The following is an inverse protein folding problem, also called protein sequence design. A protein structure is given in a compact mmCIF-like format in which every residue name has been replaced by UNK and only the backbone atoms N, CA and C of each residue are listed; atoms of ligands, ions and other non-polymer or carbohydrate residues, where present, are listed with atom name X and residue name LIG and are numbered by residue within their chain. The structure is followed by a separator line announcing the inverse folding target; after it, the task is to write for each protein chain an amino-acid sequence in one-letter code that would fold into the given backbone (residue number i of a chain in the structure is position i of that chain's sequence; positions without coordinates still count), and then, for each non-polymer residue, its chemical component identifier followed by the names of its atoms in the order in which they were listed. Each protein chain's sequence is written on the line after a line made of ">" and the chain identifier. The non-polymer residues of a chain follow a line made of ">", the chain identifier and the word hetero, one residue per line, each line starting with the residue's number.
data_IF_589861564100
#
_entry.id   IF_589861564100
#
_cell.length_a   1.000
_cell.length_b   1.000
_cell.length_c   1.000
_cell.angle_alpha   90.00
_cell.angle_beta   90.00
_cell.angle_gamma   90.00
#
_symmetry.space_group_name_H-M   'P 1'
#
loop_
_entity.id
_entity.type
_entity.pdbx_description
1 polymer ?
#
# COMPACT_ATOMS: atom_id res chain seq x y z
N UNK A 1 12.91 20.66 -7.44
CA UNK A 1 13.39 20.89 -6.10
C UNK A 1 12.16 19.64 -5.40
N UNK A 2 11.46 19.91 -5.62
CA UNK A 2 10.25 19.29 -4.36
C UNK A 2 9.79 17.48 -4.54
N UNK A 3 10.38 17.87 -6.03
CA UNK A 3 10.12 15.82 -6.58
C UNK A 3 11.19 15.21 -6.20
N UNK A 4 12.63 15.71 -6.04
CA UNK A 4 13.97 15.03 -5.67
C UNK A 4 14.03 14.97 -4.27
N UNK A 5 13.04 15.84 -3.37
CA UNK A 5 13.49 16.16 -2.09
C UNK A 5 12.32 14.76 -1.55
N UNK A 6 11.07 14.44 -2.39
CA UNK A 6 9.69 13.72 -1.91
C UNK A 6 10.30 11.91 -2.15
N UNK A 7 11.23 12.11 -3.59
CA UNK A 7 12.06 11.09 -3.68
C UNK A 7 12.34 10.46 -2.78
N UNK A 8 13.51 10.90 -2.28
CA UNK A 8 14.55 10.90 -1.03
C UNK A 8 13.32 10.25 0.21
N UNK A 9 12.30 11.28 0.35
CA UNK A 9 12.19 10.80 1.16
C UNK A 9 11.44 9.40 1.54
N UNK A 10 10.44 9.52 0.45
CA UNK A 10 10.04 7.84 -0.09
C UNK A 10 11.48 7.11 0.37
N UNK A 11 12.19 6.81 -0.14
CA UNK A 11 12.97 6.11 -0.43
C UNK A 11 13.73 5.90 0.94
N UNK A 12 13.94 6.64 1.94
CA UNK A 12 13.98 6.78 2.92
C UNK A 12 13.30 6.00 3.79
N UNK A 13 11.85 6.25 3.58
CA UNK A 13 10.31 5.82 4.25
C UNK A 13 10.65 4.25 4.10
N UNK A 14 10.58 3.31 3.03
CA UNK A 14 10.78 2.18 2.09
C UNK A 14 12.19 1.62 3.30
N UNK A 15 13.16 2.67 3.24
CA UNK A 15 14.20 1.73 4.23
C UNK A 15 13.80 1.46 5.88
N UNK A 16 12.89 2.53 6.15
CA UNK A 16 12.41 2.36 7.84
C UNK A 16 11.42 1.28 7.47
N UNK A 17 10.58 1.25 6.91
CA UNK A 17 9.78 0.03 6.57
C UNK A 17 10.49 -1.34 6.87
N UNK A 18 11.33 -1.86 6.01
CA UNK A 18 12.59 -2.44 6.08
C UNK A 18 13.15 -2.25 7.08
N UNK A 19 13.03 -1.74 7.99
CA UNK A 19 13.83 -2.33 9.40
C UNK A 19 12.72 -2.32 10.17
N UNK A 20 11.49 -1.70 10.08
CA UNK A 20 10.40 -2.27 11.05
C UNK A 20 9.96 -3.69 10.76
N UNK A 21 9.47 -3.77 9.84
CA UNK A 21 9.38 -5.60 9.19
C UNK A 21 10.54 -6.49 10.12
N UNK A 22 11.51 -6.16 9.97
CA UNK A 22 12.85 -7.09 10.53
C UNK A 22 13.09 -6.86 11.91
N UNK A 23 12.68 -5.96 12.30
CA UNK A 23 12.61 -5.55 14.07
C UNK A 23 11.52 -6.40 14.42
N UNK A 24 10.23 -6.52 13.58
CA UNK A 24 9.16 -7.26 13.85
C UNK A 24 9.51 -8.57 13.97
N UNK A 25 10.07 -9.24 12.71
CA UNK A 25 9.86 -10.64 12.55
C UNK A 25 11.31 -11.38 13.23
N UNK A 26 12.23 -10.29 13.82
CA UNK A 26 12.94 -11.12 15.34
C UNK A 26 12.12 -11.08 15.94
N UNK A 27 11.21 -10.15 16.74
CA UNK A 27 10.43 -10.40 18.36
C UNK A 27 9.93 -10.75 18.19
N UNK A 28 8.84 -11.01 16.68
CA UNK A 28 7.08 -12.08 17.05
C UNK A 28 7.44 -13.35 17.90
N UNK A 29 8.49 -13.62 18.15
CA UNK A 29 8.74 -14.72 18.89
C UNK A 29 9.16 -14.89 20.23
N UNK A 30 9.24 -13.45 20.43
CA UNK A 30 9.76 -13.41 21.78
C UNK A 30 8.47 -13.53 22.97
N UNK A 31 8.84 -13.86 24.37
CA UNK A 31 7.57 -13.85 25.15
C UNK A 31 7.45 -12.33 25.91
N UNK A 32 7.86 -11.67 25.22
CA UNK A 32 8.10 -10.45 25.63
C UNK A 32 6.80 -9.15 25.35
N UNK A 33 5.62 -9.32 25.47
CA UNK A 33 4.54 -8.75 24.50
C UNK A 33 4.90 -6.87 24.96
N UNK A 34 5.81 -6.56 25.93
CA UNK A 34 5.83 -5.01 26.09
C UNK A 34 6.73 -4.20 24.72
N UNK A 35 8.22 -5.54 24.47
CA UNK A 35 8.96 -4.79 23.25
C UNK A 35 7.82 -5.19 21.84
N UNK A 36 6.91 -6.50 21.39
CA UNK A 36 6.02 -6.20 20.59
C UNK A 36 5.31 -4.69 20.73
N UNK A 37 4.69 -4.65 21.67
CA UNK A 37 3.60 -3.25 21.79
C UNK A 37 4.42 -1.74 21.20
N UNK A 38 5.67 -2.23 21.59
CA UNK A 38 6.78 -0.73 21.55
C UNK A 38 6.78 -1.06 19.78
N UNK A 39 7.31 -1.95 19.55
CA UNK A 39 7.18 -1.91 17.88
C UNK A 39 6.34 -1.96 17.20
N UNK A 40 4.83 -2.72 17.41
CA UNK A 40 3.49 -1.98 16.90
C UNK A 40 3.49 -0.72 16.58
N UNK A 41 3.34 -0.17 17.89
CA UNK A 41 3.32 1.49 17.90
C UNK A 41 4.37 2.30 17.08
N UNK A 42 5.35 1.57 17.23
CA UNK A 42 6.59 2.16 15.90
C UNK A 42 6.54 2.33 14.55
N UNK A 43 5.71 0.97 13.82
CA UNK A 43 5.04 0.57 12.88
C UNK A 43 4.01 1.43 12.63
N UNK A 44 2.75 1.61 13.67
CA UNK A 44 1.62 2.41 13.05
C UNK A 44 2.43 4.22 12.95
N UNK A 45 2.95 4.21 14.03
CA UNK A 45 3.85 6.03 13.95
C UNK A 45 4.73 6.24 12.55
N UNK A 46 5.09 5.26 11.88
CA UNK A 46 6.05 5.12 10.79
C UNK A 46 4.85 5.45 9.45
N UNK A 47 3.73 4.40 9.63
CA UNK A 47 2.59 5.18 8.57
C UNK A 47 2.02 6.36 8.50
N UNK A 48 1.56 6.84 9.83
CA UNK A 48 1.37 8.12 10.07
C UNK A 48 2.39 9.30 9.45
N UNK A 49 3.53 8.92 9.65
CA UNK A 49 4.72 10.10 8.99
C UNK A 49 4.46 9.73 7.61
N UNK A 50 4.33 8.76 7.15
CA UNK A 50 4.15 8.77 5.44
C UNK A 50 2.95 9.33 4.83
N UNK A 51 1.74 9.14 5.66
CA UNK A 51 0.70 9.87 5.09
C UNK A 51 0.56 11.36 5.50
N UNK A 52 1.30 11.74 6.64
CA UNK A 52 1.42 13.75 7.10
C UNK A 52 2.81 13.90 5.85
N UNK A 53 3.64 13.16 5.24
CA UNK A 53 4.41 13.64 4.38
C UNK A 53 3.36 13.59 2.79
N UNK A 54 2.76 12.69 2.38
CA UNK A 54 1.91 12.60 1.65
C UNK A 54 1.02 14.03 1.51
N UNK A 55 0.05 14.06 2.44
CA UNK A 55 -0.73 15.33 2.40
C UNK A 55 0.01 16.89 2.20
N UNK A 56 1.62 16.95 2.49
CA UNK A 56 2.35 18.06 2.27
C UNK A 56 2.47 18.05 0.91
N UNK A 57 2.56 17.09 -0.20
CA UNK A 57 2.85 16.77 -1.34
C UNK A 57 1.55 17.70 -2.44
N UNK A 58 1.93 18.26 -3.60
CA UNK A 58 1.01 18.40 -4.50
C UNK A 58 -0.30 17.16 -4.45
N UNK A 59 -1.73 17.72 -4.97
CA UNK A 59 -1.89 16.14 -5.05
C UNK A 59 -2.13 15.18 -6.13
N UNK A 60 -1.34 16.24 -7.52
CA UNK A 60 -1.13 15.97 -9.11
C UNK A 60 0.28 14.59 -8.72
N UNK A 61 1.57 14.95 -7.59
CA UNK A 61 2.34 14.19 -7.69
C UNK A 61 2.43 13.41 -6.38
N UNK A 62 1.32 13.60 -5.58
CA UNK A 62 0.79 12.38 -4.71
C UNK A 62 0.16 11.27 -5.46
N UNK A 63 -0.72 11.62 -6.54
CA UNK A 63 -1.32 10.53 -7.49
C UNK A 63 -0.76 9.83 -8.69
N UNK A 64 0.13 10.63 -8.83
CA UNK A 64 1.13 9.99 -9.82
C UNK A 64 2.33 9.11 -9.23
N UNK A 65 2.65 9.95 -8.30
CA UNK A 65 3.77 8.63 -7.29
C UNK A 65 4.95 8.51 -7.96
N UNK A 66 5.65 9.27 -8.68
CA UNK A 66 6.77 9.47 -9.78
C UNK A 66 7.87 8.25 -9.31
N UNK A 67 8.44 8.42 -7.48
CA UNK A 67 9.15 7.59 -7.29
C UNK A 67 8.31 5.99 -7.07
N UNK A 68 7.70 5.88 -7.59
CA UNK A 68 6.95 4.50 -7.47
C UNK A 68 7.17 3.80 -9.29
N UNK A 69 6.94 2.43 -9.31
CA UNK A 69 6.99 1.99 -11.04
C UNK A 69 6.03 1.89 -11.32
N UNK A 70 5.56 1.52 -12.68
CA UNK A 70 4.29 1.31 -12.81
C UNK A 70 3.81 0.03 -12.45
N UNK A 71 4.54 -0.99 -11.92
CA UNK A 71 3.45 -2.12 -11.87
C UNK A 71 3.69 -1.96 -10.40
N UNK A 72 4.19 -1.02 -9.23
CA UNK A 72 3.45 -0.94 -8.30
C UNK A 72 2.44 0.18 -7.91
N UNK A 73 2.32 1.17 -8.84
CA UNK A 73 1.45 1.85 -9.29
C UNK A 73 -0.16 1.48 -9.51
N UNK A 74 0.31 0.18 -10.44
CA UNK A 74 -0.86 -0.40 -11.47
C UNK A 74 -1.66 -1.64 -10.51
N UNK A 75 -0.85 -2.28 -9.77
CA UNK A 75 -1.16 -3.26 -9.17
C UNK A 75 -1.23 -3.41 -7.76
N UNK A 76 -0.95 -2.09 -6.92
CA UNK A 76 -0.49 -1.93 -5.40
C UNK A 76 -1.04 -0.59 -4.89
N UNK A 77 -1.71 0.66 -5.91
CA UNK A 77 -2.24 2.00 -5.69
C UNK A 77 -3.87 2.09 -5.69
N UNK A 78 -4.53 2.45 -5.39
CA UNK A 78 -5.78 2.71 -5.17
C UNK A 78 -5.74 4.59 -5.42
N UNK A 79 -6.24 5.41 -4.58
CA UNK A 79 -5.50 6.57 -3.79
C UNK A 79 -4.74 7.33 -3.53
N UNK A 80 -3.84 7.31 -4.34
CA UNK A 80 -2.23 7.36 -3.68
C UNK A 80 -1.60 6.13 -3.26
N UNK A 81 -2.12 5.71 -2.78
CA UNK A 81 -1.81 4.15 -1.75
C UNK A 81 -2.43 3.09 -1.77
N UNK A 82 -1.89 2.16 -0.88
CA UNK A 82 -2.85 0.57 -1.12
C UNK A 82 -3.83 1.21 -0.77
N UNK A 83 -4.94 0.09 -1.01
CA UNK A 83 -6.45 -0.11 -0.75
C UNK A 83 -6.96 -0.86 0.63
N UNK A 84 -7.01 0.47 1.55
CA UNK A 84 -7.62 -0.24 2.82
C UNK A 84 -8.04 -1.52 3.02
N UNK A 85 -8.92 -1.98 2.60
CA UNK A 85 -9.69 -3.38 3.07
C UNK A 85 -8.35 -4.62 2.61
N UNK A 86 -7.34 -4.48 1.77
CA UNK A 86 -6.23 -4.96 1.46
C UNK A 86 -5.27 -5.69 2.63
N UNK A 87 -5.55 -4.67 3.64
CA UNK A 87 -4.91 -5.24 5.15
C UNK A 87 -5.88 -6.26 5.91
N UNK A 88 -7.00 -5.83 6.06
CA UNK A 88 -8.21 -7.12 6.22
C UNK A 88 -7.95 -8.53 5.28
N UNK A 89 -7.81 -8.37 4.48
CA UNK A 89 -8.02 -9.12 2.95
C UNK A 89 -6.19 -10.47 3.81
N UNK A 90 -5.41 -9.44 3.91
CA UNK A 90 -4.14 -9.94 4.17
C UNK A 90 -4.22 -10.77 5.74
N UNK A 91 -5.30 -10.28 6.56
CA UNK A 91 -5.32 -10.29 8.18
C UNK A 91 -5.91 -12.16 8.05
N UNK A 92 -7.56 -12.13 7.29
CA UNK A 92 -8.02 -13.45 6.77
C UNK A 92 -7.07 -14.15 6.61
N UNK A 93 -6.50 -14.42 5.29
CA UNK A 93 -5.40 -14.87 4.36
C UNK A 93 -4.12 -15.30 5.18
N UNK A 94 -3.74 -14.47 6.06
CA UNK A 94 -2.44 -15.11 6.85
C UNK A 94 -3.12 -16.14 8.48
N UNK A 95 -3.94 -15.49 9.09
CA UNK A 95 -5.15 -16.08 9.94
C UNK A 95 -5.38 -17.42 9.36
N UNK A 96 -5.81 -17.31 8.46
CA UNK A 96 -6.14 -19.27 7.68
C UNK A 96 -5.15 -19.42 7.58
N UNK A 97 -4.11 -19.12 7.11
CA UNK A 97 -2.68 -20.15 6.31
C UNK A 97 -2.04 -20.59 7.99
N UNK A 98 -2.06 -19.85 8.98
CA UNK A 98 -1.36 -20.13 10.33
C UNK A 98 -2.57 -21.00 11.50
N UNK A 99 -3.93 -21.06 10.92
CA UNK A 99 -4.83 -21.66 12.02
C UNK A 99 -4.93 -23.20 11.42
N UNK A 100 -5.10 -23.00 9.55
CA UNK A 100 -4.50 -24.69 9.07
C UNK A 100 -3.00 -25.44 9.72
N UNK A 101 -1.58 -24.53 9.47
CA UNK A 101 -0.68 -24.86 9.94
C UNK A 101 -0.78 -25.70 11.24
N UNK A 102 -1.37 -25.00 11.90
CA UNK A 102 -1.15 -25.36 13.64
C UNK A 102 -2.40 -26.18 14.04
N UNK A 103 -3.31 -26.82 13.28
CA UNK A 103 -4.62 -27.37 13.18
C UNK A 103 -4.51 -28.68 14.25
N UNK A 104 -3.29 -29.52 14.21
CA UNK A 104 -3.13 -30.37 14.87
C UNK A 104 -2.86 -29.97 16.56
N UNK A 105 -2.15 -28.82 16.63
CA UNK A 105 -1.80 -28.69 17.87
C UNK A 105 -3.25 -28.14 18.54
N UNK A 106 -4.15 -27.50 17.88
CA UNK A 106 -5.31 -26.89 17.94
C UNK A 106 -6.29 -27.73 18.76
N UNK A 107 -6.58 -28.86 17.80
CA UNK A 107 -7.44 -29.97 18.41
C UNK A 107 -6.91 -30.80 19.86
N UNK A 108 -5.57 -30.27 20.00
CA UNK A 108 -5.35 -30.78 21.28
C UNK A 108 -5.43 -29.92 22.65
N UNK A 109 -5.69 -28.65 21.80
CA UNK A 109 -6.25 -27.63 22.87
C UNK A 109 -5.32 -26.04 23.39
N UNK A 110 -3.49 -26.57 22.31
CA UNK A 110 -2.28 -25.82 22.42
C UNK A 110 -3.19 -24.67 21.28
N UNK A 111 -2.48 -23.30 22.25
CA UNK A 111 -2.40 -21.71 22.05
C UNK A 111 -1.22 -21.58 21.77
N UNK A 112 -0.97 -20.99 20.66
CA UNK A 112 0.20 -20.57 20.32
C UNK A 112 0.09 -18.96 20.68
N UNK A 113 -1.40 -18.26 20.47
CA UNK A 113 -1.13 -17.08 20.90
C UNK A 113 -0.78 -15.99 19.53
N UNK A 114 -0.85 -16.89 18.68
CA UNK A 114 -0.30 -16.17 17.19
C UNK A 114 -1.29 -15.81 16.43
N UNK A 115 -1.07 -15.24 14.94
CA UNK A 115 -2.35 -14.85 14.46
C UNK A 115 -3.12 -15.60 14.07
N UNK A 116 -3.14 -16.64 13.37
CA UNK A 116 -3.66 -18.28 13.63
C UNK A 116 -4.80 -18.42 14.78
N UNK A 117 -4.65 -17.80 15.78
CA UNK A 117 -5.51 -17.80 16.95
C UNK A 117 -6.52 -16.76 17.52
N UNK A 118 -6.96 -16.33 16.46
CA UNK A 118 -8.01 -15.39 15.92
C UNK A 118 -9.24 -15.95 17.31
N UNK A 119 -9.82 -14.95 18.50
CA UNK A 119 -11.01 -15.56 18.94
C UNK A 119 -12.56 -15.31 17.99
N UNK A 120 -13.61 -15.52 18.30
CA UNK A 120 -14.82 -15.28 17.82
C UNK A 120 -15.20 -13.91 18.10
N UNK A 121 -14.72 -13.05 18.71
CA UNK A 121 -15.35 -11.80 19.34
C UNK A 121 -14.14 -11.08 18.30
N UNK A 122 -13.09 -11.17 18.03
CA UNK A 122 -11.67 -10.66 17.10
C UNK A 122 -12.52 -11.07 15.86
N UNK A 123 -12.71 -11.90 15.52
CA UNK A 123 -13.48 -11.86 14.24
C UNK A 123 -14.37 -11.21 13.66
N UNK A 124 -15.42 -11.37 14.76
CA UNK A 124 -16.83 -10.38 14.52
C UNK A 124 -16.10 -8.83 14.60
N UNK A 125 -15.60 -8.28 15.29
CA UNK A 125 -14.78 -6.86 15.21
C UNK A 125 -14.13 -6.73 13.49
N UNK A 126 -13.15 -7.55 13.22
CA UNK A 126 -12.70 -7.59 12.05
C UNK A 126 -13.63 -7.47 11.01
N UNK A 127 -14.34 -7.97 10.92
CA UNK A 127 -16.04 -8.09 9.94
C UNK A 127 -16.52 -7.04 10.14
N UNK A 128 -16.56 -6.23 11.24
CA UNK A 128 -16.96 -4.91 11.10
C UNK A 128 -16.39 -3.46 10.59
N UNK A 129 -14.93 -4.04 11.08
CA UNK A 129 -13.75 -2.98 10.63
C UNK A 129 -13.94 -3.32 9.01
N UNK A 130 -13.60 -4.19 8.33
CA UNK A 130 -14.44 -4.34 6.67
C UNK A 130 -15.36 -4.02 6.19
N UNK A 131 -16.87 -4.36 6.93
CA UNK A 131 -18.15 -3.22 6.31
C UNK A 131 -18.06 -1.56 6.43
N UNK A 132 -17.48 -1.00 7.35
CA UNK A 132 -17.31 -0.07 7.71
C UNK A 132 -15.74 0.62 6.58
N UNK A 133 -14.88 -0.11 6.42
CA UNK A 133 -13.77 0.21 5.47
C UNK A 133 -14.12 0.17 4.06
N UNK A 134 -15.08 -0.44 3.70
CA UNK A 134 -15.49 -1.50 2.37
C UNK A 134 -16.52 0.19 2.04
N UNK A 135 -17.29 0.57 2.95
CA UNK A 135 -18.72 1.58 2.53
C UNK A 135 -17.85 2.88 2.59
N UNK A 136 -16.57 3.28 3.06
CA UNK A 136 -15.87 4.23 2.88
C UNK A 136 -15.17 4.40 1.69
N UNK A 137 -14.25 3.41 1.89
CA UNK A 137 -13.85 3.55 0.62
C UNK A 137 -14.40 3.44 -1.34
N UNK A 138 -15.82 2.73 -0.89
CA UNK A 138 -16.62 3.30 -2.21
C UNK A 138 -17.26 4.13 -2.38
N UNK A 139 -17.40 5.14 -1.27
CA UNK A 139 -17.81 6.67 -1.25
C UNK A 139 -16.56 7.53 -1.91
N UNK A 140 -15.40 7.14 -1.29
CA UNK A 140 -14.05 7.96 -1.76
C UNK A 140 -14.14 7.41 -3.25
N UNK A 141 -14.15 6.13 -4.03
CA UNK A 141 -13.95 6.07 -5.05
C UNK A 141 -15.38 6.67 -5.90
N UNK A 142 -16.29 7.05 -5.73
CA UNK A 142 -17.24 7.62 -6.35
C UNK A 142 -16.91 9.08 -6.29
N UNK A 143 -16.29 9.61 -5.16
CA UNK A 143 -16.08 10.78 -5.08
C UNK A 143 -15.17 10.92 -6.14
N UNK A 144 -13.77 10.44 -6.27
CA UNK A 144 -12.49 10.76 -6.98
C UNK A 144 -13.08 10.29 -8.43
N UNK A 145 -14.73 9.14 -8.65
CA UNK A 145 -14.95 9.47 -10.03
C UNK A 145 -15.51 10.95 -10.46
N UNK A 146 -16.38 11.28 -9.75
CA UNK A 146 -16.71 12.43 -10.19
C UNK A 146 -15.84 13.52 -10.26
N UNK A 147 -14.67 13.78 -9.76
CA UNK A 147 -13.85 14.52 -10.10
C UNK A 147 -13.59 14.76 -10.82
N UNK A 148 -13.03 12.74 -11.34
CA UNK A 148 -12.25 12.91 -12.91
C UNK A 148 -13.28 13.00 -14.19
N UNK A 149 -14.68 12.90 -13.80
CA UNK A 149 -15.79 13.49 -14.86
C UNK A 149 -15.63 14.95 -14.98
N UNK A 150 -14.92 15.57 -14.17
CA UNK A 150 -15.09 17.25 -14.68
C UNK A 150 -16.41 17.59 -13.94
N UNK A 151 -16.95 16.96 -12.61
CA UNK A 151 -18.38 17.68 -12.60
C UNK A 151 -18.04 18.79 -11.31
N UNK A 152 -18.38 19.70 -11.78
CA UNK A 152 -17.94 21.38 -11.01
C UNK A 152 -16.56 21.56 -11.59
N UNK A 153 -16.15 21.92 -12.68
CA UNK A 153 -14.81 22.18 -12.97
C UNK A 153 -15.34 23.19 -14.03
N UNK A 154 -16.23 23.08 -14.61
CA UNK A 154 -17.19 24.40 -15.64
C UNK A 154 -17.82 25.29 -15.06
N UNK A 155 -17.25 26.72 -15.38
CA UNK A 155 -18.32 28.23 -15.01
C UNK A 155 -18.83 28.14 -15.97
N UNK A 156 -20.32 27.70 -16.06
CA UNK A 156 -21.29 28.58 -17.34
C UNK A 156 -21.38 29.64 -16.90
N UNK A 157 -20.99 30.40 -17.59
CA UNK A 157 -21.50 31.74 -18.03
C UNK A 157 -23.04 31.54 -18.16
N UNK A 158 -23.42 32.99 -17.94
CA UNK A 158 -25.63 33.64 -18.32
C UNK A 158 -25.70 33.36 -20.16
N UNK A 159 -25.61 32.27 -20.30
CA UNK A 159 -25.56 32.19 -21.86
C UNK A 159 -25.20 30.53 -22.16
N UNK A 160 -24.49 29.82 -21.11
CA UNK A 160 -25.19 28.25 -21.55
C UNK A 160 -23.20 28.35 -22.09
N UNK A 161 -22.58 29.28 -22.13
CA UNK A 161 -21.15 29.07 -22.81
C UNK A 161 -20.25 28.56 -21.65
N UNK A 162 -19.00 27.71 -21.65
CA UNK A 162 -18.00 27.88 -20.59
C UNK A 162 -17.23 28.58 -20.66
N UNK A 163 -17.20 29.16 -19.56
CA UNK A 163 -16.06 30.27 -19.62
C UNK A 163 -14.77 30.12 -19.36
N UNK A 164 -14.67 29.38 -18.30
CA UNK A 164 -12.84 28.78 -17.67
C UNK A 164 -13.40 27.41 -17.27
N UNK A 165 -12.22 27.22 -16.68
CA UNK A 165 -12.29 26.09 -16.47
C UNK A 165 -11.26 25.94 -14.73
N UNK A 166 -12.25 25.66 -13.99
CA UNK A 166 -11.95 25.52 -12.33
C UNK A 166 -11.04 24.52 -12.09
N UNK A 167 -9.54 24.55 -12.79
CA UNK A 167 -8.54 23.97 -12.66
C UNK A 167 -8.01 23.62 -10.85
N UNK A 168 -8.07 24.95 -10.13
CA UNK A 168 -7.12 25.55 -8.84
C UNK A 168 -8.69 24.01 -7.79
N UNK A 169 -10.09 24.48 -8.07
CA UNK A 169 -10.86 23.57 -7.23
C UNK A 169 -10.99 22.56 -7.75
N UNK A 170 -10.81 21.66 -8.89
CA UNK A 170 -10.51 20.54 -8.93
C UNK A 170 -9.23 19.77 -8.35
N UNK A 171 -8.11 20.89 -7.99
CA UNK A 171 -7.21 20.35 -7.69
C UNK A 171 -7.15 20.02 -5.88
N UNK A 172 -7.86 21.36 -5.59
CA UNK A 172 -8.65 21.04 -4.35
C UNK A 172 -8.91 20.14 -3.94
N UNK A 173 -10.64 19.70 -5.06
CA UNK A 173 -11.54 18.50 -4.25
C UNK A 173 -10.59 16.74 -4.49
N UNK A 174 -9.43 17.10 -5.84
CA UNK A 174 -8.35 15.47 -5.50
C UNK A 174 -7.93 15.51 -4.25
N UNK A 175 -7.09 16.97 -3.61
CA UNK A 175 -6.38 16.77 -2.19
C UNK A 175 -7.62 16.30 -1.02
N UNK A 176 -8.79 16.65 -0.75
CA UNK A 176 -9.95 16.66 -0.12
C UNK A 176 -10.11 14.72 0.38
N UNK A 177 -9.98 13.85 -1.37
CA UNK A 177 -10.26 12.94 -1.37
C UNK A 177 -9.10 12.07 -0.81
N UNK A 178 -7.61 12.48 -1.51
CA UNK A 178 -6.45 11.80 -1.01
C UNK A 178 -6.26 11.63 0.64
N UNK A 179 -6.65 13.19 1.34
CA UNK A 179 -6.70 13.08 2.80
C UNK A 179 -7.62 12.50 3.70
N UNK A 180 -8.76 12.00 2.46
CA UNK A 180 -9.62 11.54 3.42
C UNK A 180 -9.06 10.01 3.62
N UNK A 181 -8.71 9.48 2.10
CA UNK A 181 -8.19 8.00 1.98
C UNK A 181 -7.02 7.80 2.43
N UNK A 182 -5.98 8.83 3.12
CA UNK A 182 -4.95 8.64 3.75
C UNK A 182 -5.43 8.32 5.72
N UNK A 183 -6.24 9.34 5.55
CA UNK A 183 -6.68 9.15 7.05
C UNK A 183 -7.86 7.68 6.94
N UNK A 184 -8.67 7.21 6.33
CA UNK A 184 -8.98 5.78 6.03
C UNK A 184 -8.14 4.82 6.16
N UNK A 185 -6.80 4.43 5.55
CA UNK A 185 -5.62 3.95 6.01
C UNK A 185 -5.49 4.02 7.39
N UNK A 186 -5.15 5.07 7.65
CA UNK A 186 -4.70 5.04 9.13
C UNK A 186 -5.35 4.30 10.14
N UNK A 187 -7.09 4.80 10.29
CA UNK A 187 -7.97 4.32 10.60
C UNK A 187 -7.84 2.83 10.99
N UNK A 188 -7.83 2.02 9.65
CA UNK A 188 -8.45 0.85 9.32
C UNK A 188 -6.80 0.07 9.87
N UNK A 189 -5.55 0.78 9.85
CA UNK A 189 -4.47 -0.29 10.81
C UNK A 189 -4.78 -0.03 11.79
N UNK A 190 -4.88 1.29 12.53
CA UNK A 190 -4.86 1.16 14.28
C UNK A 190 -6.31 0.28 14.44
N UNK A 191 -7.40 0.53 14.50
CA UNK A 191 -8.50 -0.60 14.59
C UNK A 191 -8.20 -1.77 14.27
N UNK A 192 -7.49 -2.17 12.63
CA UNK A 192 -7.02 -3.80 13.53
C UNK A 192 -5.62 -4.16 14.38
N UNK A 193 -5.28 -3.21 14.84
CA UNK A 193 -4.07 -3.45 15.81
C UNK A 193 -4.89 -3.28 17.06
N UNK A 194 -5.73 -2.50 17.39
CA UNK A 194 -6.23 -2.67 18.56
C UNK A 194 -7.38 -3.83 18.62
N UNK A 195 -7.79 -4.15 17.89
CA UNK A 195 -8.35 -6.03 18.16
C UNK A 195 -7.72 -7.04 17.94
N UNK A 196 -6.33 -6.94 17.62
CA UNK A 196 -5.01 -7.73 17.96
C UNK A 196 -4.58 -7.87 18.97
N UNK A 197 -3.84 -8.98 19.80
CA UNK A 197 -3.14 -9.11 20.66
C UNK A 197 -1.79 -8.76 19.91
N UNK A 198 -0.80 -7.88 21.14
CA UNK A 198 0.85 -7.83 20.16
C UNK A 198 1.24 -8.65 18.96
N UNK A 199 1.40 -9.59 19.71
CA UNK A 199 1.85 -11.14 19.24
C UNK A 199 1.23 -11.13 17.30
N UNK A 200 -0.10 -11.15 17.49
CA UNK A 200 -1.04 -11.40 16.13
C UNK A 200 -1.12 -9.98 15.39
N UNK A 201 -1.18 -8.86 16.12
CA UNK A 201 -0.54 -7.44 15.14
C UNK A 201 0.32 -7.51 14.53
N UNK A 202 1.93 -7.59 14.97
CA UNK A 202 3.16 -8.34 14.92
C UNK A 202 3.51 -9.04 13.71
N UNK A 203 2.73 -9.90 13.92
CA UNK A 203 2.44 -11.14 12.92
C UNK A 203 2.02 -10.41 11.35
N UNK A 204 0.71 -9.43 11.21
CA UNK A 204 0.00 -9.03 10.53
C UNK A 204 1.00 -7.89 9.36
N UNK A 205 1.35 -7.37 10.52
CA UNK A 205 2.47 -5.86 10.39
C UNK A 205 3.49 -6.46 9.54
N UNK A 206 3.92 -7.69 9.96
CA UNK A 206 5.17 -8.39 9.04
C UNK A 206 4.92 -8.58 7.67
N UNK A 207 3.08 -9.33 7.84
CA UNK A 207 2.93 -9.79 6.55
C UNK A 207 2.20 -8.31 5.66
N UNK A 208 1.86 -6.87 6.18
CA UNK A 208 1.69 -5.82 5.65
C UNK A 208 2.92 -5.59 4.69
N UNK A 209 4.27 -5.28 5.94
CA UNK A 209 5.21 -5.05 5.56
C UNK A 209 6.28 -5.72 3.86
N UNK A 210 5.90 -7.11 4.15
CA UNK A 210 6.32 -7.85 2.89
C UNK A 210 5.48 -8.21 1.54
N UNK A 211 4.35 -7.35 2.01
CA UNK A 211 3.32 -7.16 0.63
C UNK A 211 4.10 -5.81 -0.31
N UNK A 212 4.33 -4.92 0.78
CA UNK A 212 4.83 -3.65 0.28
C UNK A 212 6.03 -3.36 0.02
N UNK A 213 7.08 -4.58 0.28
CA UNK A 213 8.31 -4.36 -0.05
C UNK A 213 8.29 -5.30 -1.89
N UNK A 214 7.09 -6.31 -1.15
CA UNK A 214 7.36 -7.13 -3.28
C UNK A 214 6.87 -6.59 -3.83
N UNK A 215 5.79 -5.50 -3.13
CA UNK A 215 5.63 -4.98 -4.72
C UNK A 215 6.54 -3.67 -5.43
N UNK A 216 7.27 -3.33 -4.78
CA UNK A 216 7.99 -2.51 -4.60
C UNK A 216 9.57 -3.20 -5.87
N UNK A 217 9.60 -4.46 -4.87
CA UNK A 217 10.81 -5.44 -5.64
C UNK A 217 10.79 -5.80 -6.90
N UNK A 218 9.09 -6.19 -6.92
CA UNK A 218 8.83 -6.91 -8.36
C UNK A 218 9.29 -5.95 -9.69
N UNK A 219 8.07 -4.62 -9.34
CA UNK A 219 8.19 -3.44 -10.01
C UNK A 219 9.90 -3.05 -10.80
N UNK A 220 10.84 -3.20 -9.75
CA UNK A 220 11.92 -2.87 -9.82
C UNK A 220 13.21 -4.11 -11.19
N UNK A 221 12.40 -5.70 -10.82
CA UNK A 221 12.61 -6.53 -11.53
C UNK A 221 11.85 -6.42 -13.06
N UNK A 222 11.02 -6.18 -13.03
CA UNK A 222 10.41 -5.77 -14.13
C UNK A 222 10.89 -4.91 -15.41
N UNK A 223 11.14 -3.87 -14.47
CA UNK A 223 11.58 -2.40 -15.25
C UNK A 223 13.22 -3.00 -15.84
N UNK A 224 14.09 -3.34 -14.91
CA UNK A 224 15.35 -4.24 -15.47
C UNK A 224 15.27 -5.46 -16.88
N UNK A 225 14.28 -6.22 -16.60
CA UNK A 225 13.97 -7.03 -17.81
C UNK A 225 13.72 -6.03 -18.87
N UNK A 226 12.99 -5.03 -19.04
CA UNK A 226 12.35 -4.26 -20.30
C UNK A 226 13.46 -3.57 -20.49
N UNK A 227 14.65 -3.41 -19.68
CA UNK A 227 15.87 -2.33 -19.86
C UNK A 227 17.30 -3.42 -20.58
N UNK A 228 17.58 -4.53 -20.39
CA UNK A 228 17.71 -6.02 -20.62
C UNK A 228 17.18 -6.46 -22.24
N UNK A 229 16.58 -6.01 -22.23
CA UNK A 229 16.00 -6.66 -23.61
C UNK A 229 15.54 -5.66 -24.69
N UNK A 230 16.03 -4.75 -24.79
CA UNK A 230 15.84 -3.92 -25.67
C UNK A 230 17.21 -3.76 -26.44
N UNK A 231 18.19 -4.54 -26.72
CA UNK A 231 19.04 -5.10 -27.16
C UNK A 231 18.68 -4.50 -28.13
N UNK A 232 19.03 -4.11 -29.32
CA UNK A 232 18.79 -3.99 -31.20
C UNK A 232 19.06 -5.42 -31.76
N UNK A 233 18.06 -5.66 -32.15
CA UNK A 233 18.17 -7.25 -33.41
C UNK A 233 18.85 -6.90 -34.39
N UNK A 234 19.07 -5.50 -34.83
CA UNK A 234 20.00 -5.01 -35.86
C UNK A 234 21.29 -5.03 -36.01
N UNK A 235 22.52 -5.58 -34.92
CA UNK A 235 23.40 -5.51 -35.20
C UNK A 235 24.06 -7.12 -35.29
N UNK A 236 23.31 -8.11 -35.74
CA UNK A 236 23.73 -9.21 -35.82
C UNK A 236 23.55 -10.20 -37.09
N UNK A 237 23.77 -9.15 -38.03
CA UNK A 237 23.15 -10.16 -39.56
C UNK A 237 24.21 -9.05 -40.45
N UNK A 238 25.12 -8.79 -39.89
CA UNK A 238 26.16 -8.48 -41.05
C UNK A 238 27.39 -8.86 -40.90
N UNK A 239 27.72 -10.19 -41.30
CA UNK A 239 28.80 -10.68 -40.98
C UNK A 239 29.33 -12.27 -41.16
N UNK A 240 28.66 -13.13 -42.48
CA UNK A 240 28.40 -13.77 -42.90
C UNK A 240 28.24 -14.47 -44.21
N UNK A 241 29.17 -13.41 -45.22
CA UNK A 241 29.43 -13.83 -46.54
C UNK A 241 30.79 -13.16 -46.61
N UNK A 242 31.79 -14.08 -46.56
CA UNK A 242 32.92 -14.15 -47.77
C UNK A 242 34.17 -14.67 -47.09
N UNK A 243 34.39 -16.26 -47.49
CA UNK A 243 35.37 -17.38 -47.25
C UNK A 243 35.12 -18.72 -47.80
N UNK A 244 34.61 -18.52 -49.09
CA UNK A 244 35.09 -19.85 -50.01
C UNK A 244 34.85 -19.65 -51.27
N UNK A 245 36.02 -19.62 -51.66
CA UNK A 245 36.31 -19.97 -53.42
C UNK A 245 38.16 -20.53 -52.80
N UNK A 246 38.38 -21.70 -53.50
CA UNK A 246 39.10 -22.17 -54.28
C UNK A 246 40.35 -21.51 -54.98
#
# INVERSE_FOLDING_TARGET
>A
MELEAATRRFHLWFRGLRALRRDLSSARWSDDPAQLSALVGRFVAHLESYCAARAELDPVWALSAPWASPAERGAAYWLAGWRPTTLVHLLYTESGRRFEAQLPDLLLGVRSGNLGDLTPSQLARVDELQRRTVAEEDALSREMALVQEGHGVVEVGGGGEVVELDVSGLVRRVREVLDRADALRLRTMKGAVEILQPAQAAELLVAAADMEIGFREFGRAAAAHHEGGGGDPAAGAGGRAARRRR
#
